data_IF_719268473884
#
_entry.id   IF_719268473884
#
_cell.length_a   1.000
_cell.length_b   1.000
_cell.length_c   1.000
_cell.angle_alpha   90.00
_cell.angle_beta   90.00
_cell.angle_gamma   90.00
#
_symmetry.space_group_name_H-M   'P 1'
#
loop_
_entity.id
_entity.type
_entity.pdbx_description
1 polymer ?
#
# COMPACT_ATOMS: atom_id res chain seq x y z
N UNK A 1 -3.13 -21.93 -4.50
CA UNK A 1 -3.08 -20.92 -3.69
C UNK A 1 -4.25 -20.04 -3.96
N UNK A 2 -5.31 -19.55 -3.19
CA UNK A 2 -6.31 -18.86 -3.09
C UNK A 2 -5.89 -17.46 -3.63
N UNK A 3 -6.17 -16.92 -4.53
CA UNK A 3 -5.78 -15.09 -4.79
C UNK A 3 -6.25 -14.69 -3.51
N UNK A 4 -5.64 -13.10 -2.94
CA UNK A 4 -5.53 -12.53 -1.58
C UNK A 4 -5.34 -11.41 -2.32
N UNK A 5 -5.86 -10.01 -2.00
CA UNK A 5 -5.81 -8.65 -1.93
C UNK A 5 -4.79 -8.10 -1.25
N UNK A 6 -3.91 -7.48 -2.34
CA UNK A 6 -2.89 -6.93 -1.66
C UNK A 6 -2.55 -5.16 -1.92
N UNK A 7 -2.42 -4.39 -0.67
CA UNK A 7 -1.35 -3.03 -1.15
C UNK A 7 0.21 -3.12 -0.92
N UNK A 8 0.54 -2.91 -1.55
CA UNK A 8 1.94 -2.46 -1.38
C UNK A 8 2.34 -1.16 -2.05
N UNK A 9 2.90 -0.46 -0.69
CA UNK A 9 3.84 1.00 -0.63
C UNK A 9 4.64 0.81 -0.64
N UNK A 10 5.67 1.43 -1.16
CA UNK A 10 6.77 1.74 -1.01
C UNK A 10 7.54 3.33 -1.22
N UNK A 11 7.91 3.75 -0.78
CA UNK A 11 8.77 4.90 0.09
C UNK A 11 10.17 4.89 -1.14
N UNK A 12 10.36 5.98 -1.60
CA UNK A 12 11.60 6.26 -2.42
C UNK A 12 11.75 7.50 -2.25
N UNK A 13 13.09 7.85 -2.15
CA UNK A 13 14.04 9.80 -1.67
C UNK A 13 14.56 9.73 -3.22
N UNK A 14 14.29 10.83 -3.59
CA UNK A 14 14.66 11.37 -5.04
C UNK A 14 15.35 13.08 -5.04
N UNK A 15 16.35 13.36 -5.20
CA UNK A 15 16.85 14.63 -5.28
C UNK A 15 15.23 15.66 -5.31
N UNK A 16 15.30 16.76 -4.64
CA UNK A 16 13.88 17.63 -5.16
C UNK A 16 14.02 18.01 -6.52
N UNK A 17 12.68 18.59 -7.27
CA UNK A 17 13.02 19.10 -8.75
C UNK A 17 14.08 20.36 -8.27
N UNK A 18 14.41 20.77 -9.78
CA UNK A 18 15.61 21.76 -9.88
C UNK A 18 17.02 21.68 -8.80
N UNK A 19 17.44 20.31 -7.90
CA UNK A 19 18.28 20.40 -6.96
C UNK A 19 19.36 20.30 -8.02
N UNK A 20 20.85 20.70 -7.60
CA UNK A 20 21.85 20.92 -8.00
C UNK A 20 22.54 19.31 -7.26
N UNK A 21 23.02 17.81 -8.02
CA UNK A 21 23.22 16.63 -7.23
C UNK A 21 24.39 16.39 -7.67
N UNK A 22 25.33 17.46 -8.12
CA UNK A 22 26.43 17.18 -8.33
C UNK A 22 27.48 18.58 -7.24
N UNK A 23 26.56 18.82 -6.34
CA UNK A 23 27.19 19.90 -5.18
C UNK A 23 28.44 18.71 -4.53
N UNK A 24 29.50 19.19 -4.43
CA UNK A 24 30.06 18.42 -3.49
C UNK A 24 29.40 17.76 -2.03
N UNK A 25 28.37 18.40 -1.25
CA UNK A 25 27.80 18.04 0.23
C UNK A 25 26.47 17.48 -0.64
N UNK A 26 26.07 17.16 -1.32
CA UNK A 26 25.12 16.86 -1.85
C UNK A 26 23.73 16.11 -1.09
N UNK A 27 24.57 15.03 -0.13
CA UNK A 27 23.71 14.08 0.37
C UNK A 27 23.50 14.61 1.66
N UNK A 28 24.15 15.52 2.80
CA UNK A 28 23.94 16.44 3.61
C UNK A 28 22.68 17.95 3.58
N UNK A 29 23.48 18.50 2.53
CA UNK A 29 22.65 19.70 2.30
C UNK A 29 21.76 20.01 0.79
N UNK A 30 21.74 18.89 0.07
CA UNK A 30 20.26 18.37 -0.77
C UNK A 30 19.35 18.58 -0.16
N UNK A 31 18.48 18.98 -0.40
CA UNK A 31 17.04 18.97 -0.19
C UNK A 31 16.35 17.47 -1.10
N UNK A 32 15.78 16.51 -0.69
CA UNK A 32 15.35 15.58 -0.86
C UNK A 32 13.35 15.69 -1.04
N UNK A 33 13.28 14.82 -1.40
CA UNK A 33 11.70 14.57 -1.87
C UNK A 33 11.40 13.32 -1.44
N UNK A 34 10.53 12.60 -0.87
CA UNK A 34 9.64 11.26 -0.86
C UNK A 34 9.18 11.59 -1.52
N UNK A 35 8.79 10.27 -2.62
CA UNK A 35 8.12 9.89 -3.18
C UNK A 35 7.31 8.44 -2.73
N UNK A 36 5.93 8.54 -3.46
CA UNK A 36 5.64 7.07 -2.65
C UNK A 36 4.69 6.34 -3.47
N UNK A 37 5.12 5.16 -3.95
CA UNK A 37 4.60 4.88 -5.12
C UNK A 37 3.21 3.47 -4.32
N UNK A 38 1.91 3.26 -4.80
CA UNK A 38 1.24 2.95 -4.08
C UNK A 38 0.71 1.69 -5.18
N UNK A 39 0.82 0.23 -4.98
CA UNK A 39 0.67 -0.77 -6.18
C UNK A 39 -0.86 -1.74 -5.14
N UNK A 40 -1.83 -1.75 -6.51
CA UNK A 40 -2.99 -2.72 -5.76
C UNK A 40 -3.02 -3.88 -6.90
N UNK A 41 -2.78 -5.12 -5.86
CA UNK A 41 -2.15 -6.38 -6.49
C UNK A 41 -3.00 -7.73 -5.88
N UNK A 42 -3.20 -8.47 -6.75
CA UNK A 42 -3.76 -9.96 -6.25
C UNK A 42 -2.59 -11.18 -6.02
N UNK A 43 -1.26 -10.77 -6.22
CA UNK A 43 -0.26 -11.36 -6.13
C UNK A 43 0.98 -10.60 -5.78
N UNK A 44 1.16 -11.13 -4.93
CA UNK A 44 2.69 -11.27 -4.50
C UNK A 44 3.69 -11.60 -4.87
N UNK A 45 4.63 -10.48 -5.46
CA UNK A 45 5.83 -11.38 -6.28
C UNK A 45 7.21 -11.18 -5.55
N UNK A 46 8.26 -11.31 -5.59
CA UNK A 46 9.23 -11.38 -4.92
C UNK A 46 9.63 -9.81 -4.98
N UNK A 47 9.62 -9.35 -6.07
CA UNK A 47 10.00 -7.88 -6.20
C UNK A 47 9.51 -6.97 -5.72
N UNK A 48 7.76 -7.25 -5.32
CA UNK A 48 7.07 -6.19 -3.80
C UNK A 48 8.11 -6.70 -2.42
N UNK A 49 8.31 -7.46 -2.35
CA UNK A 49 8.93 -8.00 -0.93
C UNK A 49 10.54 -7.43 -0.87
N UNK A 50 11.14 -6.95 -2.06
CA UNK A 50 12.41 -6.19 -2.31
C UNK A 50 12.07 -4.83 -2.19
N UNK A 51 11.13 -4.36 -2.53
CA UNK A 51 11.32 -2.98 -2.73
C UNK A 51 10.23 -2.15 -2.01
N UNK A 52 9.34 -2.93 -1.54
CA UNK A 52 7.80 -2.05 -0.41
C UNK A 52 8.68 -1.68 0.97
N UNK A 53 8.20 -0.55 1.34
CA UNK A 53 7.97 -0.39 3.01
C UNK A 53 6.99 -1.12 3.32
N UNK A 54 5.82 -1.24 2.58
CA UNK A 54 5.13 -1.45 3.40
C UNK A 54 3.90 -2.78 2.33
N UNK A 55 3.52 -3.65 3.14
CA UNK A 55 2.67 -4.56 2.38
C UNK A 55 1.62 -4.95 3.29
N UNK A 56 0.64 -4.89 3.23
CA UNK A 56 -0.87 -4.85 3.37
C UNK A 56 -1.62 -5.91 2.84
N UNK A 57 -1.91 -6.77 3.44
CA UNK A 57 -3.52 -7.79 3.23
C UNK A 57 -4.50 -7.08 3.41
N UNK A 58 -5.24 -6.83 2.14
CA UNK A 58 -6.69 -6.47 2.72
C UNK A 58 -7.51 -8.25 2.86
N UNK A 59 -7.54 -8.94 2.31
CA UNK A 59 -8.08 -10.56 2.64
C UNK A 59 -8.04 -10.78 4.05
N UNK A 60 -6.93 -10.71 4.80
CA UNK A 60 -6.68 -11.18 6.22
C UNK A 60 -6.65 -10.25 6.65
N UNK A 61 -7.10 -9.03 6.49
CA UNK A 61 -6.73 -7.45 7.21
C UNK A 61 -5.42 -7.78 8.19
N UNK A 62 -4.10 -8.30 7.66
CA UNK A 62 -3.16 -7.52 8.12
C UNK A 62 -2.26 -7.32 7.14
N UNK A 63 -1.08 -6.75 8.38
CA UNK A 63 0.01 -6.34 7.55
C UNK A 63 1.05 -7.38 7.45
N UNK A 64 1.70 -7.64 6.35
CA UNK A 64 2.41 -8.49 5.80
C UNK A 64 3.99 -8.16 6.08
N UNK A 65 4.39 -7.14 5.54
CA UNK A 65 5.66 -6.67 6.19
C UNK A 65 5.36 -5.15 6.26
N UNK A 66 6.10 -4.53 7.09
CA UNK A 66 6.55 -2.85 7.59
C UNK A 66 7.25 -2.53 8.07
N UNK A 67 8.09 -1.42 7.23
CA UNK A 67 9.12 -0.72 7.93
C UNK A 67 9.15 0.77 7.77
N UNK A 68 7.82 0.86 7.45
CA UNK A 68 7.24 2.42 8.15
C UNK A 68 7.28 2.59 9.47
N UNK A 69 7.49 4.21 9.71
CA UNK A 69 6.80 4.77 11.41
C UNK A 69 5.27 3.98 11.61
N UNK A 70 4.84 4.22 10.46
CA UNK A 70 3.26 3.85 11.38
C UNK A 70 2.61 2.13 11.20
N UNK A 71 2.51 2.07 12.21
CA UNK A 71 2.15 0.73 12.82
C UNK A 71 0.70 0.12 12.31
N UNK A 72 -0.18 0.72 12.47
CA UNK A 72 -1.52 1.24 12.60
C UNK A 72 -2.20 0.50 11.07
N UNK A 73 -2.85 -0.57 10.82
CA UNK A 73 -3.56 -1.12 9.78
C UNK A 73 -4.63 0.29 9.18
N UNK A 74 -5.08 0.31 10.26
CA UNK A 74 -6.55 0.59 10.10
C UNK A 74 -6.08 2.47 9.28
N UNK A 75 -4.80 2.95 9.91
CA UNK A 75 -4.43 4.52 9.62
C UNK A 75 -3.79 4.00 8.17
N UNK A 76 -3.48 3.04 7.69
CA UNK A 76 -2.19 2.88 6.63
C UNK A 76 -3.41 2.99 5.70
N UNK A 77 -4.50 1.97 5.80
CA UNK A 77 -5.50 1.53 4.67
C UNK A 77 -6.08 3.42 4.68
N UNK A 78 -6.55 3.45 5.07
CA UNK A 78 -7.09 5.25 5.59
C UNK A 78 -6.38 6.19 4.91
N UNK A 79 -4.76 6.33 4.64
CA UNK A 79 -4.54 7.37 4.26
C UNK A 79 -4.24 6.85 2.52
N UNK A 80 -4.03 5.18 2.00
CA UNK A 80 -4.22 4.99 0.61
C UNK A 80 -5.72 5.30 0.02
N UNK A 81 -7.06 5.30 1.01
CA UNK A 81 -8.02 5.77 0.76
C UNK A 81 -8.45 7.16 -0.13
N UNK A 82 -8.00 7.79 1.38
CA UNK A 82 -7.52 9.70 0.88
C UNK A 82 -6.96 9.86 -0.39
N UNK A 83 -5.78 9.36 -0.48
CA UNK A 83 -4.32 9.55 -1.64
C UNK A 83 -4.93 9.15 -2.94
N UNK A 84 -5.75 7.95 -2.97
CA UNK A 84 -5.49 6.85 -4.23
C UNK A 84 -7.15 6.67 -4.28
N UNK A 85 -8.05 7.61 -4.11
CA UNK A 85 -9.67 6.97 -3.86
C UNK A 85 -10.24 6.34 -5.40
N UNK A 86 -9.67 6.64 -6.23
CA UNK A 86 -10.17 5.72 -7.37
C UNK A 86 -9.55 4.57 -7.83
N UNK A 87 -8.44 4.54 -7.50
CA UNK A 87 -7.75 3.87 -7.69
C UNK A 87 -7.92 2.27 -6.39
N UNK A 88 -8.04 3.15 -5.28
CA UNK A 88 -8.25 1.85 -4.18
C UNK A 88 -9.83 1.48 -4.30
N UNK A 89 -11.19 2.46 -4.92
CA UNK A 89 -12.35 1.66 -5.08
C UNK A 89 -12.39 1.05 -6.57
N UNK A 90 -12.13 1.42 -7.26
CA UNK A 90 -11.65 0.11 -8.44
C UNK A 90 -10.98 -1.09 -7.84
N UNK A 91 -9.68 -1.20 -7.06
CA UNK A 91 -9.83 -2.81 -7.03
C UNK A 91 -10.43 -2.95 -5.79
N UNK A 92 -11.35 -2.20 -4.94
CA UNK A 92 -12.05 -3.40 -4.14
C UNK A 92 -13.11 -3.84 -4.83
N UNK A 93 -13.75 -3.02 -5.93
CA UNK A 93 -14.65 -3.37 -6.90
C UNK A 93 -14.20 -4.94 -7.42
N UNK A 94 -12.95 -4.50 -8.17
CA UNK A 94 -12.50 -5.94 -8.76
C UNK A 94 -12.42 -7.32 -8.08
N UNK A 95 -12.35 -6.89 -6.36
CA UNK A 95 -11.64 -7.74 -5.15
C UNK A 95 -13.44 -8.36 -4.86
N UNK A 96 -13.98 -7.37 -4.79
CA UNK A 96 -15.80 -7.73 -4.06
C UNK A 96 -16.25 -9.20 -5.51
N UNK A 97 -16.05 -8.62 -6.96
CA UNK A 97 -16.21 -9.13 -8.10
C UNK A 97 -15.97 -10.54 -8.03
N UNK A 98 -14.23 -10.91 -7.77
CA UNK A 98 -13.60 -12.13 -7.81
C UNK A 98 -13.69 -12.72 -6.85
N UNK A 99 -14.93 -12.53 -5.70
CA UNK A 99 -15.21 -13.36 -4.59
C UNK A 99 -13.72 -13.32 -3.16
N UNK A 100 -12.90 -12.89 -3.42
CA UNK A 100 -11.73 -12.26 -2.75
C UNK A 100 -11.92 -11.04 -1.51
N UNK A 101 -12.84 -10.12 -1.47
CA UNK A 101 -13.10 -9.74 -0.24
C UNK A 101 -14.54 -9.59 0.03
N UNK A 102 -15.03 -10.69 1.03
CA UNK A 102 -16.72 -10.47 1.54
C UNK A 102 -16.56 -9.67 2.51
N UNK A 103 -16.36 -8.28 2.15
CA UNK A 103 -17.21 -6.96 3.13
C UNK A 103 -18.31 -6.65 2.79
N UNK A 104 -19.28 -7.62 2.68
CA UNK A 104 -20.39 -7.46 2.44
C UNK A 104 -21.31 -8.75 2.62
N UNK A 105 -20.95 -9.66 3.48
CA UNK A 105 -21.78 -10.58 4.33
C UNK A 105 -22.29 -10.39 5.35
N UNK A 106 -22.66 -9.55 5.57
CA UNK A 106 -23.64 -9.33 7.02
C UNK A 106 -23.49 -10.66 7.00
N UNK A 107 -23.30 -10.84 8.65
CA UNK A 107 -23.71 -11.44 10.03
C UNK A 107 -25.09 -12.08 9.85
N UNK A 108 -25.76 -12.52 9.01
CA UNK A 108 -27.33 -12.85 9.45
C UNK A 108 -27.28 -13.91 10.51
N UNK A 109 -27.53 -13.25 11.83
CA UNK A 109 -27.48 -13.85 12.90
C UNK A 109 -28.27 -15.05 12.74
N UNK A 110 -28.00 -16.62 13.19
CA UNK A 110 -29.54 -17.52 13.23
C UNK A 110 -29.80 -16.63 15.04
N UNK A 111 -31.38 -16.04 14.55
CA UNK A 111 -32.06 -16.61 15.51
C UNK A 111 -33.10 -17.34 15.56
N UNK A 112 -32.61 -18.84 16.84
CA UNK A 112 -33.69 -19.56 17.14
C UNK A 112 -34.94 -19.17 17.69
#
# INVERSE_FOLDING_TARGET
MAKKAYIVLAHTFRPADGENTSMKDFGKKGKWTMMEDCYFVTRLRKRYWDHSTTIINLTDAKIEKNSAETKDYNKIVQHVMIKYPQHFNAFVKECKEGGLINKGASEEQPTE
#
